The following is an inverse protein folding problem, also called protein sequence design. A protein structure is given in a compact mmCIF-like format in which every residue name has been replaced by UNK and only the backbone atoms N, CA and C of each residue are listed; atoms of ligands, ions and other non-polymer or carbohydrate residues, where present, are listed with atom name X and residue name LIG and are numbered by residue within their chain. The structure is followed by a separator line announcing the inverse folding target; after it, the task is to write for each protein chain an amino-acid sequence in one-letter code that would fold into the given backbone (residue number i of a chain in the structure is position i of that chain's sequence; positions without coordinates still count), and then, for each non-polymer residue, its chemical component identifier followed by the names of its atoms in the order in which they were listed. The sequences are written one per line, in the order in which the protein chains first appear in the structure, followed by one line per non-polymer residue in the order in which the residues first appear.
data_IF_885059052281
#
_entry.id   IF_885059052281
#
_cell.length_a   1.000
_cell.length_b   1.000
_cell.length_c   1.000
_cell.angle_alpha   90.00
_cell.angle_beta   90.00
_cell.angle_gamma   90.00
#
_symmetry.space_group_name_H-M   'P 1'
#
loop_
_entity.id
_entity.type
_entity.pdbx_description
1 polymer ?
#
# COMPACT_ATOMS: atom_id res chain seq x y z
N UNK A 1 -41.40 95.05 -29.76
CA UNK A 1 -41.86 94.58 -29.01
C UNK A 1 -42.00 93.09 -29.78
N UNK A 2 -41.80 92.06 -29.34
CA UNK A 2 -41.83 91.01 -27.86
C UNK A 2 -41.34 90.64 -27.38
N UNK A 3 -41.35 89.84 -26.43
CA UNK A 3 -40.72 89.08 -25.30
C UNK A 3 -40.13 88.02 -25.41
N UNK A 4 -38.56 88.04 -25.31
CA UNK A 4 -38.28 86.10 -25.48
C UNK A 4 -38.14 85.17 -24.20
N UNK A 5 -38.82 84.20 -25.17
CA UNK A 5 -38.94 83.17 -23.65
C UNK A 5 -37.53 82.14 -23.41
N UNK A 6 -36.75 82.41 -22.61
CA UNK A 6 -35.81 81.60 -22.15
C UNK A 6 -36.09 80.23 -21.78
N UNK A 7 -35.75 79.17 -22.46
CA UNK A 7 -35.93 77.66 -22.15
C UNK A 7 -34.01 77.43 -21.15
N UNK A 8 -34.68 76.94 -19.89
CA UNK A 8 -33.71 76.11 -19.18
C UNK A 8 -33.70 74.73 -19.25
N UNK A 9 -32.49 74.29 -19.63
CA UNK A 9 -32.74 72.22 -20.00
C UNK A 9 -32.42 72.07 -18.34
N UNK A 10 -33.39 71.02 -18.23
CA UNK A 10 -33.27 70.10 -16.66
C UNK A 10 -32.64 69.26 -16.72
N UNK A 11 -31.43 69.43 -16.22
CA UNK A 11 -30.17 68.38 -15.81
C UNK A 11 -30.47 67.44 -14.81
N UNK A 12 -30.88 66.18 -15.57
CA UNK A 12 -31.33 64.85 -14.66
C UNK A 12 -30.27 64.17 -14.64
N UNK A 13 -29.74 64.52 -12.94
CA UNK A 13 -28.59 63.96 -12.41
C UNK A 13 -29.03 62.56 -11.88
N UNK A 14 -28.63 61.18 -13.12
CA UNK A 14 -28.63 59.98 -13.04
C UNK A 14 -27.77 59.76 -11.61
N UNK A 15 -28.00 58.95 -10.75
CA UNK A 15 -27.46 58.58 -9.33
C UNK A 15 -27.24 57.28 -9.54
N UNK A 16 -26.52 56.24 -10.35
CA UNK A 16 -25.59 55.11 -10.48
C UNK A 16 -26.13 54.61 -8.98
N UNK A 17 -26.46 54.23 -8.35
CA UNK A 17 -26.13 53.23 -7.07
C UNK A 17 -25.28 52.15 -8.04
N UNK A 18 -23.62 51.81 -7.36
CA UNK A 18 -23.19 51.02 -7.83
C UNK A 18 -23.33 50.48 -6.69
N UNK A 19 -23.83 48.91 -7.07
CA UNK A 19 -24.20 47.70 -5.58
C UNK A 19 -22.72 47.24 -5.48
N UNK A 20 -22.27 47.04 -4.16
CA UNK A 20 -20.99 46.77 -3.95
C UNK A 20 -21.45 45.26 -5.09
N UNK A 21 -20.29 44.79 -5.52
CA UNK A 21 -19.84 43.73 -6.14
C UNK A 21 -19.54 42.99 -5.16
N UNK A 22 -20.14 41.64 -4.46
CA UNK A 22 -19.88 40.53 -3.91
C UNK A 22 -18.32 40.20 -4.61
N UNK A 23 -16.89 40.78 -4.46
CA UNK A 23 -15.93 39.78 -4.77
C UNK A 23 -16.49 38.58 -4.14
N UNK A 24 -16.72 37.31 -4.57
CA UNK A 24 -16.47 36.39 -4.08
C UNK A 24 -15.20 35.87 -3.44
N UNK A 25 -15.11 36.09 -1.98
CA UNK A 25 -13.54 36.19 -1.57
C UNK A 25 -13.10 34.53 -1.62
N UNK A 26 -12.00 34.50 -2.46
CA UNK A 26 -11.48 33.06 -2.88
C UNK A 26 -11.25 32.63 -1.22
N UNK A 27 -11.18 31.60 -0.71
CA UNK A 27 -11.14 30.87 0.41
C UNK A 27 -9.40 30.20 0.42
N UNK A 28 -8.93 31.31 1.59
CA UNK A 28 -7.24 31.02 1.25
C UNK A 28 -7.03 30.33 2.94
N UNK A 29 -6.06 29.62 3.04
CA UNK A 29 -5.54 29.23 4.63
C UNK A 29 -5.53 30.13 5.60
N UNK A 30 -4.59 31.13 4.78
CA UNK A 30 -4.71 32.34 5.87
C UNK A 30 -5.87 33.26 6.43
N UNK A 31 -6.96 33.11 5.42
CA UNK A 31 -7.90 33.68 5.95
C UNK A 31 -8.84 33.34 7.27
N UNK A 32 -8.51 34.69 7.84
CA UNK A 32 -8.86 34.88 9.21
C UNK A 32 -10.11 34.38 9.93
N UNK A 33 -10.68 33.74 10.41
CA UNK A 33 -12.29 33.25 10.93
C UNK A 33 -12.63 34.06 12.20
N UNK A 34 -11.47 33.95 13.55
CA UNK A 34 -11.59 34.91 14.65
C UNK A 34 -10.38 35.41 15.23
N UNK A 35 -10.92 36.22 16.05
CA UNK A 35 -9.43 36.67 16.73
C UNK A 35 -10.20 36.90 18.20
N UNK A 36 -9.25 36.60 19.26
CA UNK A 36 -9.12 36.18 20.79
C UNK A 36 -7.82 36.75 21.07
N UNK A 37 -8.09 38.37 21.75
CA UNK A 37 -7.09 39.32 22.32
C UNK A 37 -6.37 39.37 21.06
N UNK A 38 -6.55 39.60 20.16
CA UNK A 38 -5.35 39.87 18.72
C UNK A 38 -4.67 38.59 18.73
N UNK A 39 -4.93 37.20 18.86
CA UNK A 39 -4.54 36.10 17.75
C UNK A 39 -4.98 36.08 17.39
N UNK A 40 -4.86 35.59 15.78
CA UNK A 40 -5.73 35.04 14.91
C UNK A 40 -6.40 33.83 15.20
N UNK A 41 -6.95 33.02 14.39
CA UNK A 41 -7.25 31.62 14.20
C UNK A 41 -8.08 31.73 12.60
N UNK A 42 -7.50 30.87 12.06
CA UNK A 42 -7.38 30.91 10.53
C UNK A 42 -8.08 29.87 9.71
N UNK A 43 -8.79 29.80 8.46
CA UNK A 43 -9.29 28.43 8.17
C UNK A 43 -8.35 27.36 7.57
N UNK A 44 -6.85 27.89 7.48
CA UNK A 44 -6.02 26.41 7.71
C UNK A 44 -6.34 25.87 9.04
N UNK A 45 -5.94 26.72 10.15
CA UNK A 45 -6.33 25.78 11.58
C UNK A 45 -7.00 25.18 11.57
N UNK A 46 -8.61 25.67 11.18
CA UNK A 46 -9.51 24.75 10.79
C UNK A 46 -9.27 23.21 10.25
N UNK A 47 -9.05 23.54 8.81
CA UNK A 47 -8.93 22.30 8.05
C UNK A 47 -7.81 21.34 8.41
N UNK A 48 -6.86 21.65 9.42
CA UNK A 48 -5.95 20.86 10.15
C UNK A 48 -6.37 20.22 11.13
N UNK A 49 -7.39 20.73 12.03
CA UNK A 49 -8.22 20.67 13.04
C UNK A 49 -9.11 19.26 12.49
N UNK A 50 -9.64 19.68 11.83
CA UNK A 50 -10.84 18.76 11.11
C UNK A 50 -10.00 17.51 10.69
N UNK A 51 -9.02 17.54 9.87
CA UNK A 51 -8.38 16.31 9.34
C UNK A 51 -7.84 15.50 10.30
N UNK A 52 -7.48 16.16 11.68
CA UNK A 52 -6.87 15.12 12.80
C UNK A 52 -7.84 14.37 14.05
N UNK A 53 -9.08 15.27 13.48
CA UNK A 53 -10.55 14.30 14.38
C UNK A 53 -10.91 12.87 13.91
N UNK A 54 -10.99 12.00 15.08
CA UNK A 54 -11.75 10.84 15.11
C UNK A 54 -12.41 10.69 13.90
N UNK A 55 -12.55 9.73 13.23
CA UNK A 55 -13.33 9.08 11.63
C UNK A 55 -14.66 9.38 12.26
N UNK A 56 -15.45 8.88 13.23
CA UNK A 56 -16.46 8.96 13.79
C UNK A 56 -17.29 10.39 14.02
N UNK A 57 -16.61 11.82 13.96
CA UNK A 57 -16.66 12.73 14.22
C UNK A 57 -16.67 13.43 12.69
N UNK A 58 -15.52 12.81 11.74
CA UNK A 58 -15.35 13.40 10.66
C UNK A 58 -17.05 12.95 9.61
N UNK A 59 -17.89 12.28 9.94
CA UNK A 59 -19.45 12.22 9.07
C UNK A 59 -20.05 13.06 10.04
N UNK A 60 -19.78 14.11 10.71
CA UNK A 60 -20.60 15.07 10.80
C UNK A 60 -21.02 16.20 9.67
N UNK A 61 -22.21 16.58 9.87
CA UNK A 61 -22.44 18.10 8.78
C UNK A 61 -21.04 18.87 8.80
N UNK A 62 -21.12 19.10 7.63
CA UNK A 62 -19.58 20.30 7.45
C UNK A 62 -20.34 21.58 8.63
N UNK A 63 -21.58 22.45 8.38
CA UNK A 63 -22.22 23.04 9.37
C UNK A 63 -21.84 23.14 10.66
N UNK A 64 -21.85 21.58 11.15
CA UNK A 64 -21.97 21.31 12.74
C UNK A 64 -19.98 21.52 12.99
N UNK A 65 -19.34 20.93 12.36
CA UNK A 65 -17.82 20.73 12.67
C UNK A 65 -17.33 22.09 12.20
N UNK A 66 -17.83 23.12 11.56
CA UNK A 66 -17.24 24.41 11.51
C UNK A 66 -17.78 24.66 12.95
N UNK A 67 -18.69 25.24 13.45
CA UNK A 67 -19.18 25.64 14.38
C UNK A 67 -18.34 25.12 15.45
N UNK A 68 -18.15 23.64 15.55
CA UNK A 68 -17.80 23.03 16.89
C UNK A 68 -15.98 23.48 17.22
N UNK A 69 -15.47 23.14 15.63
CA UNK A 69 -14.09 22.83 15.43
C UNK A 69 -13.76 24.59 15.68
N UNK A 70 -14.75 25.72 15.32
CA UNK A 70 -14.05 27.29 15.58
C UNK A 70 -14.30 27.17 16.92
N UNK A 71 -15.31 26.75 17.69
CA UNK A 71 -15.38 27.53 19.53
C UNK A 71 -14.39 26.51 20.15
N UNK A 72 -13.94 25.16 19.40
CA UNK A 72 -12.69 24.47 20.28
C UNK A 72 -11.41 25.37 19.93
N UNK A 73 -11.10 26.07 19.27
CA UNK A 73 -9.84 26.29 18.73
C UNK A 73 -10.07 27.90 19.69
N UNK A 74 -11.34 28.55 19.95
CA UNK A 74 -11.29 29.58 20.42
C UNK A 74 -11.11 29.54 22.31
N UNK A 75 -11.66 28.51 22.29
CA UNK A 75 -11.82 28.05 24.20
C UNK A 75 -10.45 27.48 23.98
N UNK A 76 -9.58 26.71 23.80
CA UNK A 76 -7.91 26.50 23.46
C UNK A 76 -7.18 27.73 23.28
N UNK A 77 -7.22 28.55 22.70
CA UNK A 77 -6.71 30.21 22.85
C UNK A 77 -6.94 30.84 23.79
N UNK A 78 -7.70 30.79 24.44
CA UNK A 78 -8.42 31.33 25.62
C UNK A 78 -7.57 30.85 26.75
N UNK A 79 -8.02 29.39 26.79
CA UNK A 79 -6.87 28.94 28.02
C UNK A 79 -5.51 28.83 27.84
N UNK A 80 -5.01 28.33 26.53
CA UNK A 80 -3.42 29.09 26.39
C UNK A 80 -3.17 30.37 26.94
N UNK A 81 -3.78 31.55 26.35
CA UNK A 81 -3.39 32.91 27.19
C UNK A 81 -3.03 32.80 28.53
N UNK A 82 -4.25 32.17 28.89
CA UNK A 82 -3.95 32.39 30.87
C UNK A 82 -2.63 31.57 31.13
N UNK A 83 -2.14 30.53 30.54
CA UNK A 83 -0.58 30.28 30.93
C UNK A 83 0.25 31.60 31.05
N UNK A 84 0.34 32.85 30.82
CA UNK A 84 0.81 34.14 30.59
C UNK A 84 2.22 33.68 29.97
N UNK A 85 2.43 33.05 28.94
CA UNK A 85 3.38 33.34 28.34
C UNK A 85 4.45 32.37 28.60
N UNK A 86 4.14 31.71 29.79
CA UNK A 86 5.43 30.60 30.14
C UNK A 86 4.82 29.32 29.36
N UNK A 87 5.94 28.66 28.14
CA UNK A 87 5.40 27.39 27.68
C UNK A 87 6.28 25.94 28.79
N UNK A 88 5.47 25.26 29.30
CA UNK A 88 6.15 24.32 30.15
C UNK A 88 7.37 23.22 29.35
N UNK A 89 8.75 22.62 29.90
CA UNK A 89 9.73 21.85 29.03
C UNK A 89 8.81 21.02 28.75
N UNK A 90 7.98 20.13 28.83
CA UNK A 90 6.63 19.06 28.61
C UNK A 90 6.29 19.31 27.17
N UNK A 91 5.99 20.84 27.06
CA UNK A 91 4.96 21.20 26.16
C UNK A 91 6.29 21.72 24.90
N UNK A 92 7.14 22.32 25.14
CA UNK A 92 7.81 22.78 24.26
C UNK A 92 8.88 21.28 23.69
N UNK A 93 9.32 20.18 24.26
CA UNK A 93 9.54 19.07 23.67
C UNK A 93 8.74 18.04 22.66
N UNK A 94 6.89 18.49 23.48
CA UNK A 94 6.19 18.12 22.42
C UNK A 94 6.12 18.49 21.37
N UNK A 95 5.96 19.64 21.11
CA UNK A 95 6.07 20.42 20.23
C UNK A 95 7.37 20.44 18.48
N UNK A 96 8.66 19.89 19.54
CA UNK A 96 9.81 19.68 18.78
C UNK A 96 9.66 18.65 18.62
N UNK A 97 9.23 17.38 19.20
CA UNK A 97 9.28 16.08 18.34
C UNK A 97 7.98 15.53 17.47
N UNK A 98 6.54 16.86 17.15
CA UNK A 98 5.75 16.75 16.64
C UNK A 98 6.42 17.46 15.19
N UNK A 99 6.99 18.51 15.41
CA UNK A 99 7.21 19.20 14.16
C UNK A 99 8.19 18.07 13.50
N UNK A 100 9.55 17.93 14.44
CA UNK A 100 10.66 16.43 13.84
C UNK A 100 9.41 15.17 12.92
N UNK A 101 8.58 15.06 13.58
CA UNK A 101 7.88 14.25 13.08
C UNK A 101 7.12 14.27 11.87
N UNK A 102 6.06 15.62 11.55
CA UNK A 102 5.84 16.22 10.09
C UNK A 102 6.39 16.22 9.20
N UNK A 103 7.75 17.31 9.79
CA UNK A 103 8.91 17.34 8.89
C UNK A 103 9.12 16.05 8.28
N UNK A 104 9.36 15.11 8.46
CA UNK A 104 10.16 13.89 8.54
C UNK A 104 8.96 13.36 7.60
N UNK A 105 7.52 12.97 8.02
CA UNK A 105 6.17 12.29 7.09
C UNK A 105 6.26 13.42 5.93
N UNK A 106 6.50 14.50 5.73
CA UNK A 106 6.52 15.19 4.55
C UNK A 106 7.83 15.48 3.26
N UNK A 107 8.73 15.14 3.86
CA UNK A 107 9.78 14.31 3.44
C UNK A 107 9.89 13.20 2.92
N UNK A 108 9.58 11.94 3.41
CA UNK A 108 8.65 11.08 2.86
C UNK A 108 8.08 10.49 2.04
N UNK A 109 6.83 11.46 2.21
CA UNK A 109 5.58 11.50 1.26
C UNK A 109 6.02 12.14 -0.48
N UNK A 110 7.11 13.09 -0.06
CA UNK A 110 7.79 13.68 -1.66
C UNK A 110 8.84 12.86 -2.28
N UNK A 111 9.74 11.72 -1.42
CA UNK A 111 10.40 11.08 -2.25
C UNK A 111 9.30 9.87 -2.40
N UNK A 112 8.21 9.12 -1.77
CA UNK A 112 7.65 8.37 -2.42
C UNK A 112 6.88 8.53 -3.85
N UNK A 113 6.09 10.14 -3.50
CA UNK A 113 5.80 10.62 -4.67
C UNK A 113 6.73 10.95 -5.77
N UNK A 114 7.94 11.63 -5.82
CA UNK A 114 9.23 11.30 -6.55
C UNK A 114 9.83 10.23 -7.53
N UNK A 115 9.49 8.80 -7.04
CA UNK A 115 10.13 7.40 -7.55
C UNK A 115 8.67 6.99 -8.40
N UNK A 116 7.80 7.01 -8.18
CA UNK A 116 6.32 6.12 -8.67
C UNK A 116 6.37 6.93 -9.60
N UNK A 117 6.64 6.59 -10.70
CA UNK A 117 6.43 6.81 -12.37
C UNK A 117 6.30 5.66 -13.18
N UNK A 118 5.68 5.74 -14.05
CA UNK A 118 5.15 4.42 -15.11
C UNK A 118 6.62 3.82 -15.98
N UNK A 119 7.66 4.65 -15.49
CA UNK A 119 9.00 3.97 -16.53
C UNK A 119 9.36 3.37 -15.00
N UNK A 120 9.55 3.72 -14.00
CA UNK A 120 10.05 3.04 -13.12
C UNK A 120 9.00 1.77 -12.78
N UNK A 121 8.43 1.58 -13.00
CA UNK A 121 6.92 0.41 -12.17
C UNK A 121 7.26 -0.67 -13.32
N UNK A 122 7.85 -0.30 -14.94
CA UNK A 122 7.87 -1.17 -15.80
C UNK A 122 8.87 -1.59 -15.69
N UNK A 123 10.28 -0.74 -15.06
CA UNK A 123 11.61 -1.39 -15.10
C UNK A 123 11.69 -2.25 -14.18
N UNK A 124 10.68 -1.99 -13.10
CA UNK A 124 10.49 -2.90 -11.96
C UNK A 124 10.33 -4.36 -12.38
N UNK A 125 9.35 -4.27 -13.14
CA UNK A 125 8.48 -5.26 -13.28
C UNK A 125 9.47 -6.31 -14.47
N UNK A 126 10.01 -5.23 -15.22
CA UNK A 126 10.82 -6.13 -16.46
C UNK A 126 11.88 -6.78 -15.41
N UNK A 127 12.57 -6.04 -14.79
CA UNK A 127 13.59 -6.87 -13.64
C UNK A 127 12.98 -8.24 -12.46
N UNK A 128 11.90 -7.97 -12.35
CA UNK A 128 11.14 -8.95 -11.59
C UNK A 128 10.60 -9.90 -12.33
N UNK A 129 10.16 -10.03 -13.19
CA UNK A 129 9.54 -11.05 -14.15
C UNK A 129 10.46 -11.08 -15.82
N UNK A 130 11.82 -10.93 -15.52
CA UNK A 130 12.46 -11.20 -16.95
C UNK A 130 12.19 -12.58 -17.36
N UNK A 131 12.65 -12.81 -18.88
CA UNK A 131 12.88 -13.62 -19.29
C UNK A 131 13.41 -15.08 -18.56
N UNK A 132 12.88 -16.27 -18.15
CA UNK A 132 12.53 -17.22 -17.34
C UNK A 132 11.98 -17.04 -16.28
N UNK A 133 11.82 -16.19 -15.89
CA UNK A 133 10.98 -16.18 -14.30
C UNK A 133 9.69 -16.69 -14.58
N UNK A 134 9.24 -17.52 -13.42
CA UNK A 134 8.41 -18.66 -12.63
C UNK A 134 9.25 -19.78 -12.67
N UNK A 135 8.56 -20.26 -11.57
CA UNK A 135 8.56 -21.70 -11.19
C UNK A 135 8.40 -22.23 -12.05
N UNK A 136 8.74 -23.99 -12.41
CA UNK A 136 8.59 -24.88 -13.26
C UNK A 136 7.22 -25.74 -13.16
N UNK A 137 6.13 -25.17 -13.46
CA UNK A 137 4.76 -25.84 -13.92
C UNK A 137 4.97 -26.92 -14.64
N UNK A 138 4.23 -28.19 -13.82
CA UNK A 138 4.65 -29.72 -14.72
C UNK A 138 2.86 -30.14 -14.73
N UNK A 139 2.71 -30.69 -15.97
CA UNK A 139 1.40 -31.39 -16.30
C UNK A 139 1.56 -32.39 -16.52
N UNK A 140 0.92 -33.21 -15.59
CA UNK A 140 1.41 -34.85 -15.54
C UNK A 140 -0.28 -35.66 -15.12
N UNK A 141 0.15 -37.28 -15.86
CA UNK A 141 -0.95 -37.99 -15.05
C UNK A 141 -0.50 -38.91 -14.43
N UNK A 142 -1.13 -39.67 -13.47
CA UNK A 142 -0.92 -40.55 -12.81
C UNK A 142 -1.94 -42.11 -12.25
N UNK A 143 -1.25 -43.17 -12.23
CA UNK A 143 -1.95 -44.54 -11.95
C UNK A 143 -1.43 -44.88 -10.79
N UNK A 144 -2.53 -44.64 -9.84
CA UNK A 144 -2.34 -45.17 -8.54
C UNK A 144 -2.51 -46.59 -8.44
N UNK A 145 -1.81 -47.44 -7.52
CA UNK A 145 -2.17 -49.02 -7.32
C UNK A 145 -2.15 -49.53 -5.61
N UNK A 146 -2.32 -50.27 -5.00
CA UNK A 146 -1.73 -50.51 -3.96
C UNK A 146 -0.11 -51.38 -3.61
N UNK A 147 -0.01 -52.08 -4.74
CA UNK A 147 1.68 -52.80 -4.51
C UNK A 147 2.54 -52.25 -5.99
N UNK A 148 3.96 -52.83 -5.46
CA UNK A 148 5.08 -52.95 -6.11
C UNK A 148 4.72 -53.50 -7.29
N UNK A 149 4.56 -54.95 -7.42
CA UNK A 149 3.99 -55.11 -8.39
C UNK A 149 2.85 -55.25 -9.61
N UNK A 150 1.86 -54.65 -9.16
CA UNK A 150 0.63 -53.98 -9.80
C UNK A 150 1.19 -53.33 -10.42
N UNK A 151 1.81 -52.25 -10.09
CA UNK A 151 2.18 -51.17 -10.48
C UNK A 151 3.87 -51.07 -12.01
N UNK A 152 4.75 -52.56 -11.42
CA UNK A 152 5.31 -52.47 -12.46
C UNK A 152 4.36 -53.60 -13.53
N UNK A 153 3.27 -54.24 -13.55
CA UNK A 153 2.44 -54.78 -14.36
C UNK A 153 1.54 -53.70 -15.31
N UNK A 154 1.29 -52.61 -14.54
CA UNK A 154 1.18 -51.33 -15.67
C UNK A 154 2.02 -50.61 -16.31
N UNK A 155 3.27 -50.31 -15.36
CA UNK A 155 4.41 -50.18 -16.39
C UNK A 155 4.62 -50.76 -17.52
N UNK A 156 4.14 -52.12 -17.58
CA UNK A 156 4.92 -53.10 -18.53
C UNK A 156 3.76 -52.97 -19.87
N UNK A 157 2.72 -52.75 -19.25
CA UNK A 157 1.40 -52.77 -20.44
C UNK A 157 1.34 -50.95 -21.06
N UNK A 158 2.44 -50.00 -20.43
CA UNK A 158 2.27 -48.93 -20.91
C UNK A 158 3.69 -48.86 -22.17
N UNK A 159 4.84 -49.65 -21.21
CA UNK A 159 5.54 -49.83 -22.57
C UNK A 159 5.22 -50.34 -23.66
N UNK A 160 4.78 -51.35 -23.67
CA UNK A 160 4.16 -52.30 -24.95
C UNK A 160 2.96 -51.24 -25.86
N UNK A 161 2.84 -49.86 -25.06
CA UNK A 161 2.28 -49.53 -26.34
C UNK A 161 0.59 -49.25 -25.55
N UNK A 162 -0.03 -49.48 -24.54
CA UNK A 162 -1.43 -49.65 -24.28
C UNK A 162 -1.35 -48.14 -23.67
N UNK A 163 -2.60 -47.78 -24.05
CA UNK A 163 -3.04 -45.97 -23.70
C UNK A 163 -3.10 -45.84 -21.88
N UNK A 164 -2.56 -44.77 -21.86
CA UNK A 164 -2.22 -44.56 -20.18
C UNK A 164 -3.86 -44.15 -20.00
N UNK A 165 -4.23 -43.26 -19.98
CA UNK A 165 -5.65 -42.60 -19.74
C UNK A 165 -6.74 -43.84 -19.55
N UNK A 166 -6.76 -45.02 -20.99
CA UNK A 166 -7.72 -46.52 -20.33
C UNK A 166 -7.03 -46.83 -19.65
N UNK A 167 -5.71 -47.19 -18.98
CA UNK A 167 -5.04 -48.11 -18.12
C UNK A 167 -5.59 -47.31 -16.88
N UNK A 168 -5.11 -45.98 -16.60
CA UNK A 168 -5.35 -45.24 -15.41
C UNK A 168 -6.97 -45.25 -15.25
N UNK A 169 -8.55 -45.45 -15.78
CA UNK A 169 -9.23 -45.78 -15.44
C UNK A 169 -9.76 -47.34 -15.12
N UNK A 170 -8.97 -48.20 -15.54
CA UNK A 170 -9.16 -49.37 -15.58
C UNK A 170 -8.43 -49.69 -14.08
N UNK A 171 -7.52 -49.55 -13.95
CA UNK A 171 -6.70 -49.60 -13.04
C UNK A 171 -6.27 -48.85 -11.70
N UNK A 172 -6.44 -47.38 -12.04
CA UNK A 172 -5.90 -46.68 -11.09
C UNK A 172 -7.30 -46.53 -9.81
N UNK A 173 -6.44 -46.97 -8.63
CA UNK A 173 -7.36 -46.59 -7.34
C UNK A 173 -7.44 -44.87 -6.67
N UNK A 174 -6.56 -44.37 -7.01
CA UNK A 174 -6.55 -42.62 -6.87
C UNK A 174 -7.94 -42.06 -7.74
N UNK A 175 -8.35 -40.83 -6.86
CA UNK A 175 -9.35 -40.15 -7.62
C UNK A 175 -9.45 -40.06 -8.58
N UNK A 176 -8.02 -39.48 -9.68
CA UNK A 176 -8.15 -39.45 -10.83
C UNK A 176 -8.25 -39.89 -11.65
N UNK A 177 -8.14 -41.62 -11.45
CA UNK A 177 -8.08 -43.11 -12.44
C UNK A 177 -9.52 -42.51 -13.39
N UNK A 178 -10.74 -42.03 -12.51
CA UNK A 178 -11.91 -42.05 -13.67
C UNK A 178 -11.61 -41.15 -14.70
N UNK A 179 -11.19 -39.85 -14.98
CA UNK A 179 -10.63 -38.65 -15.43
C UNK A 179 -9.27 -39.24 -16.37
N UNK A 180 -8.85 -40.79 -16.21
CA UNK A 180 -7.15 -41.01 -17.04
C UNK A 180 -6.79 -40.70 -16.56
N UNK A 181 -6.21 -40.34 -15.05
CA UNK A 181 -5.34 -39.78 -14.23
C UNK A 181 -4.81 -38.50 -14.60
N UNK A 182 -5.37 -38.12 -15.17
CA UNK A 182 -4.63 -36.51 -15.04
C UNK A 182 -5.06 -35.57 -13.92
N UNK A 183 -3.84 -34.87 -13.63
CA UNK A 183 -3.60 -34.05 -12.50
C UNK A 183 -3.73 -32.58 -12.65
N UNK A 184 -3.36 -32.22 -13.96
CA UNK A 184 -3.73 -30.80 -14.65
C UNK A 184 -2.50 -30.10 -14.48
N UNK A 185 -2.07 -28.78 -14.54
CA UNK A 185 -0.87 -28.05 -14.30
C UNK A 185 -0.93 -27.85 -12.50
N UNK A 186 0.76 -28.31 -12.17
CA UNK A 186 0.97 -27.53 -10.66
C UNK A 186 2.40 -27.44 -10.51
N UNK A 187 2.63 -26.53 -9.51
CA UNK A 187 4.24 -26.07 -9.26
C UNK A 187 4.95 -26.56 -8.67
N UNK A 188 6.25 -26.47 -7.81
CA UNK A 188 6.85 -27.08 -6.75
C UNK A 188 6.22 -27.04 -5.20
N UNK A 189 6.07 -28.25 -5.00
CA UNK A 189 5.26 -28.48 -3.45
C UNK A 189 4.23 -28.38 -3.40
N UNK A 190 3.52 -28.69 -4.40
CA UNK A 190 2.02 -28.98 -4.73
C UNK A 190 1.65 -30.91 -4.21
N UNK A 191 2.86 -31.42 -4.92
CA UNK A 191 3.15 -32.94 -4.52
C UNK A 191 3.39 -33.49 -3.28
N UNK A 192 3.44 -34.78 -3.06
CA UNK A 192 4.67 -35.21 -1.99
C UNK A 192 5.62 -35.39 -2.62
N UNK A 193 6.87 -35.81 -1.57
CA UNK A 193 8.03 -35.37 -1.99
C UNK A 193 8.75 -36.27 -3.29
N UNK A 194 8.43 -37.89 -2.87
CA UNK A 194 8.85 -38.54 -3.70
C UNK A 194 7.98 -38.26 -5.47
N UNK A 195 6.76 -38.29 -5.29
CA UNK A 195 5.81 -37.55 -6.61
C UNK A 195 6.75 -36.80 -7.33
N UNK A 196 6.66 -35.99 -6.34
CA UNK A 196 7.55 -34.74 -7.31
C UNK A 196 8.89 -34.74 -8.29
N UNK A 197 9.86 -35.52 -6.89
CA UNK A 197 10.97 -35.76 -7.49
C UNK A 197 10.89 -36.59 -8.96
N UNK A 198 10.27 -37.80 -8.85
CA UNK A 198 9.82 -38.65 -10.06
C UNK A 198 9.45 -37.73 -11.57
N UNK A 199 8.75 -36.82 -10.83
CA UNK A 199 8.25 -35.58 -12.34
C UNK A 199 8.87 -34.87 -12.65
N UNK A 200 9.70 -34.61 -12.05
CA UNK A 200 11.11 -33.85 -12.06
C UNK A 200 11.99 -34.43 -12.61
N UNK A 201 12.58 -35.56 -12.75
CA UNK A 201 13.41 -36.08 -13.21
C UNK A 201 12.75 -37.07 -15.22
N UNK A 202 11.61 -36.92 -15.35
CA UNK A 202 11.15 -36.95 -16.61
C UNK A 202 10.94 -36.57 -17.42
N UNK A 203 11.53 -37.02 -19.05
CA UNK A 203 11.30 -35.77 -19.79
C UNK A 203 9.92 -35.74 -20.52
N UNK A 204 9.15 -34.61 -21.07
CA UNK A 204 7.99 -34.63 -21.69
C UNK A 204 7.50 -36.12 -22.47
N UNK A 205 6.21 -36.49 -22.26
CA UNK A 205 5.96 -37.51 -22.83
C UNK A 205 6.12 -38.96 -22.20
N UNK A 206 7.46 -38.84 -21.33
CA UNK A 206 8.04 -40.11 -20.86
C UNK A 206 6.73 -40.62 -19.58
N UNK A 207 7.09 -41.89 -19.25
CA UNK A 207 6.40 -42.51 -17.83
C UNK A 207 7.63 -43.37 -16.90
N UNK A 208 7.22 -42.64 -15.83
CA UNK A 208 8.27 -43.03 -14.38
C UNK A 208 8.22 -44.65 -14.32
N UNK A 209 9.45 -45.23 -14.11
CA UNK A 209 9.07 -46.13 -12.84
C UNK A 209 8.50 -46.36 -11.74
N UNK A 210 7.61 -47.55 -11.38
CA UNK A 210 6.71 -47.52 -10.33
C UNK A 210 7.42 -46.58 -8.75
N UNK A 211 7.07 -45.55 -8.81
CA UNK A 211 7.46 -44.71 -7.35
C UNK A 211 6.36 -44.71 -5.94
N UNK A 212 7.05 -45.41 -5.19
CA UNK A 212 6.50 -45.29 -3.72
C UNK A 212 5.90 -44.14 -3.02
N UNK A 213 4.61 -44.25 -2.79
CA UNK A 213 4.39 -42.78 -1.97
C UNK A 213 3.42 -43.48 -0.51
N UNK A 214 3.26 -42.32 0.43
CA UNK A 214 2.60 -42.85 1.38
C UNK A 214 0.83 -43.68 0.96
N UNK A 215 0.74 -43.23 -0.46
CA UNK A 215 -0.78 -43.23 -0.64
C UNK A 215 -0.52 -44.87 -1.16
N UNK A 216 0.37 -45.75 -1.42
CA UNK A 216 0.45 -46.44 -2.52
C UNK A 216 1.44 -46.47 -3.55
N UNK A 217 1.56 -47.10 -4.74
CA UNK A 217 2.49 -47.16 -5.49
C UNK A 217 2.41 -46.20 -7.07
N UNK A 218 2.92 -45.30 -7.74
CA UNK A 218 2.54 -44.09 -8.82
C UNK A 218 3.14 -44.84 -9.84
N UNK A 219 2.41 -44.95 -11.04
CA UNK A 219 3.07 -45.02 -12.40
C UNK A 219 2.73 -43.70 -13.24
N UNK A 220 3.98 -42.72 -13.49
CA UNK A 220 3.54 -41.41 -13.62
C UNK A 220 3.84 -41.03 -15.47
N UNK A 221 2.96 -40.35 -15.35
CA UNK A 221 3.47 -39.47 -17.52
C UNK A 221 3.50 -38.37 -16.79
N UNK A 222 4.67 -37.54 -17.87
CA UNK A 222 4.70 -35.83 -17.61
C UNK A 222 4.26 -35.96 -19.24
N UNK A 223 2.78 -35.22 -18.77
CA UNK A 223 2.16 -34.91 -20.43
C UNK A 223 2.98 -33.34 -20.69
N UNK A 224 3.52 -32.50 -20.03
CA UNK A 224 4.16 -30.96 -20.57
C UNK A 224 4.64 -30.38 -19.26
N UNK A 225 5.71 -29.44 -19.55
CA UNK A 225 6.36 -28.86 -18.66
C UNK A 225 6.56 -27.29 -19.40
N UNK A 226 6.12 -26.31 -18.50
CA UNK A 226 6.40 -24.59 -19.06
C UNK A 226 6.94 -23.98 -17.73
N UNK A 227 7.35 -22.78 -17.87
CA UNK A 227 7.24 -21.84 -16.57
C UNK A 227 6.22 -21.65 -16.29
N UNK A 228 5.82 -21.08 -15.41
CA UNK A 228 4.52 -19.79 -15.00
C UNK A 228 4.90 -18.53 -15.36
N UNK A 229 3.83 -17.98 -16.07
CA UNK A 229 3.55 -16.83 -16.75
C UNK A 229 3.45 -15.70 -15.84
N UNK A 230 4.30 -14.89 -16.03
CA UNK A 230 4.47 -13.40 -15.02
C UNK A 230 3.16 -12.67 -15.49
N UNK A 231 2.61 -12.17 -14.16
CA UNK A 231 1.07 -11.60 -13.78
C UNK A 231 1.37 -10.41 -14.91
N UNK A 232 0.15 -9.65 -15.27
CA UNK A 232 -0.16 -9.06 -16.14
C UNK A 232 0.42 -7.70 -15.29
N UNK A 233 1.48 -6.32 -15.62
CA UNK A 233 1.69 -5.40 -15.04
C UNK A 233 0.69 -4.88 -14.20
N UNK A 234 -0.86 -4.55 -14.25
CA UNK A 234 -1.75 -3.85 -13.91
C UNK A 234 -2.10 -4.57 -12.43
N UNK A 235 -1.76 -5.83 -12.58
CA UNK A 235 -2.55 -7.14 -11.45
C UNK A 235 -0.92 -6.87 -10.19
N UNK A 236 0.13 -6.22 -10.64
CA UNK A 236 1.38 -6.06 -9.39
C UNK A 236 1.17 -4.94 -9.52
N UNK A 237 0.93 -3.94 -9.88
CA UNK A 237 0.93 -2.34 -9.78
C UNK A 237 1.24 -2.03 -8.82
N UNK A 238 0.57 -1.85 -7.58
CA UNK A 238 0.56 -1.45 -6.38
C UNK A 238 1.66 -2.27 -5.41
N UNK A 239 1.61 -3.23 -5.68
CA UNK A 239 2.96 -4.15 -4.54
C UNK A 239 4.30 -3.73 -5.54
N UNK A 240 4.39 -3.27 -6.79
CA UNK A 240 5.85 -2.91 -7.02
C UNK A 240 6.22 -1.43 -6.94
N UNK A 241 4.70 -0.69 -6.56
CA UNK A 241 5.19 0.70 -6.38
C UNK A 241 5.05 0.79 -4.78
N UNK A 242 4.94 0.24 -3.83
CA UNK A 242 5.22 0.06 -2.25
C UNK A 242 6.39 -0.08 -2.58
N UNK A 243 7.63 -1.53 -3.32
CA UNK A 243 8.41 -1.95 -3.26
C UNK A 243 9.53 -0.46 -3.92
N UNK A 244 9.43 0.01 -4.65
CA UNK A 244 9.71 1.12 -5.00
C UNK A 244 10.19 2.39 -3.71
N UNK A 245 8.89 2.69 -3.55
CA UNK A 245 8.88 3.69 -2.60
C UNK A 245 9.44 3.27 -1.25
N UNK A 246 9.69 1.89 -0.99
CA UNK A 246 10.13 1.53 0.34
C UNK A 246 11.49 1.82 -0.19
N UNK A 247 11.83 1.42 -0.71
CA UNK A 247 13.70 1.11 -1.42
C UNK A 247 14.10 2.49 -1.39
N UNK A 248 13.36 3.39 -1.96
CA UNK A 248 13.62 4.88 -2.39
C UNK A 248 14.19 5.01 -0.70
N UNK A 249 13.21 5.33 -0.35
CA UNK A 249 13.28 5.60 1.37
C UNK A 249 14.45 5.03 2.09
N UNK A 250 14.56 3.64 1.97
CA UNK A 250 15.77 3.31 3.16
C UNK A 250 17.13 3.60 2.51
N UNK A 251 16.92 3.93 0.98
CA UNK A 251 18.54 4.49 0.13
C UNK A 251 18.75 6.24 0.76
N UNK A 252 17.48 6.64 0.89
CA UNK A 252 17.58 7.87 1.30
C UNK A 252 18.05 8.14 2.96
N UNK A 253 17.42 7.27 3.92
CA UNK A 253 17.69 7.04 5.00
C UNK A 253 19.24 6.81 5.33
N UNK A 254 19.86 5.73 4.37
CA UNK A 254 20.98 5.59 4.43
C UNK A 254 22.23 6.70 4.14
N UNK A 255 21.93 7.15 2.85
CA UNK A 255 22.84 8.11 2.55
C UNK A 255 22.93 9.44 3.19
N UNK A 256 21.41 9.86 4.10
CA UNK A 256 21.85 10.76 4.93
C UNK A 256 22.23 10.28 6.02
N UNK A 257 22.09 9.33 6.53
CA UNK A 257 23.12 8.74 7.71
C UNK A 257 24.46 8.43 7.48
N UNK A 258 24.88 8.01 6.59
CA UNK A 258 26.31 8.15 5.82
C UNK A 258 26.91 9.41 6.11
N UNK A 259 26.14 10.21 5.31
CA UNK A 259 26.88 12.05 5.16
C UNK A 259 26.73 12.96 6.31
N UNK A 260 25.59 12.17 7.85
CA UNK A 260 25.30 12.63 8.92
C UNK A 260 26.56 13.10 9.99
N UNK A 261 26.86 14.15 10.70
CA UNK A 261 27.83 14.04 11.73
C UNK A 261 26.63 13.30 12.82
N UNK A 262 26.25 12.17 13.37
CA UNK A 262 25.81 11.87 14.28
C UNK A 262 26.49 11.33 15.08
N UNK A 263 26.55 12.24 16.84
CA UNK A 263 26.94 12.07 17.61
C UNK A 263 26.29 11.47 18.75
N UNK A 264 26.46 10.14 19.09
CA UNK A 264 26.26 9.26 20.44
C UNK A 264 26.63 9.06 21.64
N UNK A 265 26.45 10.40 22.32
CA UNK A 265 27.60 10.13 23.40
C UNK A 265 27.20 8.94 24.41
N UNK A 266 27.88 8.44 25.02
CA UNK A 266 27.85 7.48 26.14
C UNK A 266 27.22 8.09 27.77
N UNK A 267 26.30 7.65 27.59
CA UNK A 267 25.34 8.43 28.99
C UNK A 267 25.86 7.39 30.07
N UNK A 268 26.72 7.46 31.30
CA UNK A 268 27.40 6.70 31.95
C UNK A 268 26.18 7.18 33.24
N UNK A 269 25.67 5.62 33.63
CA UNK A 269 24.35 6.47 34.76
C UNK A 269 23.38 6.09 34.62
N UNK A 270 23.03 6.25 33.05
CA UNK A 270 21.44 6.53 32.97
C UNK A 270 21.17 4.96 32.21
N UNK A 271 20.22 4.88 32.87
CA UNK A 271 19.69 3.43 32.23
C UNK A 271 18.31 3.71 31.50
N UNK A 272 17.89 2.63 30.64
CA UNK A 272 17.04 2.65 29.70
C UNK A 272 15.38 2.99 30.96
N UNK A 273 14.93 2.68 31.70
CA UNK A 273 14.02 2.67 32.59
C UNK A 273 13.99 4.26 32.51
N UNK A 274 15.37 5.32 32.66
CA UNK A 274 14.92 7.04 33.06
C UNK A 274 13.39 7.33 31.91
N UNK A 275 13.33 6.35 30.67
CA UNK A 275 12.03 7.13 30.18
C UNK A 275 10.47 6.83 30.30
N UNK A 276 10.53 6.30 31.75
CA UNK A 276 9.39 6.01 32.42
C UNK A 276 9.30 7.56 33.55
N UNK A 277 10.31 8.32 33.59
CA UNK A 277 10.70 9.40 34.38
C UNK A 277 9.72 10.69 34.30
N UNK A 278 8.79 10.58 34.18
CA UNK A 278 7.83 11.83 33.16
C UNK A 278 7.89 13.00 34.28
N UNK A 279 8.64 12.85 35.61
CA UNK A 279 8.89 14.28 36.28
C UNK A 279 10.30 14.77 36.18
N UNK A 280 10.97 14.23 34.99
CA UNK A 280 12.50 15.12 34.44
C UNK A 280 12.14 16.33 33.60
N UNK A 281 10.29 16.40 33.02
CA UNK A 281 9.51 17.05 31.95
C UNK A 281 8.84 17.73 32.94
N UNK A 282 8.53 17.77 33.94
CA UNK A 282 7.54 18.66 34.40
C UNK A 282 7.66 19.49 35.58
N UNK A 283 8.46 20.31 34.86
CA UNK A 283 9.06 22.08 35.74
C UNK A 283 8.05 22.63 35.28
#
# INVERSE_FOLDING_TARGET
MPKGLTFLPSLALALVMALPAHSETKAEADTVVARVNGEEITLGHMIIARATLPQQYQQLPDEVLFEGILDQLIQQTLLKQVQGGRTPLQVVLSLENEERSLLAGETIEQIMASVTTDEALQAAYDAKYADGFGEDEFNASHILVPSEDEAKAVKELLDNGVDFAATARERSTGPSGPNGGELGWFGAGAMVPEFEAAVMALEVGNVSAPVQTQFGWHVIKLNDKRKSTAPELDEVRDELAAQIQQDAVEARLADLTSDGNIEKPHLSGITPDVLRQLELVQE
#
